data_IF_794249333930
#
_entry.id   IF_794249333930
#
_cell.length_a   1.000
_cell.length_b   1.000
_cell.length_c   1.000
_cell.angle_alpha   90.00
_cell.angle_beta   90.00
_cell.angle_gamma   90.00
#
_symmetry.space_group_name_H-M   'P 1'
#
loop_
_entity.id
_entity.type
_entity.pdbx_description
1 polymer ?
#
# COMPACT_ATOMS: atom_id res chain seq x y z
N UNK A 1 11.41 -1.21 9.23
CA UNK A 1 11.19 -0.18 8.60
C UNK A 1 10.24 -0.82 7.73
N UNK A 2 9.46 0.66 8.39
CA UNK A 2 7.39 0.57 7.69
C UNK A 2 7.42 1.43 6.47
N UNK A 3 7.13 0.43 5.35
CA UNK A 3 6.75 1.52 4.05
C UNK A 3 5.10 1.25 3.63
N UNK A 4 5.08 2.80 3.24
CA UNK A 4 3.68 2.70 2.81
C UNK A 4 3.72 2.52 0.70
N UNK A 5 2.78 1.95 0.82
CA UNK A 5 2.64 1.44 -1.05
C UNK A 5 1.36 2.03 -1.70
N UNK A 6 1.29 3.19 -2.76
CA UNK A 6 0.54 3.45 -3.43
C UNK A 6 0.44 3.81 -4.82
N UNK A 7 -0.21 3.00 -5.84
CA UNK A 7 -0.71 3.81 -6.87
C UNK A 7 -1.58 4.74 -6.99
N UNK A 8 -1.25 5.62 -7.41
CA UNK A 8 -1.83 6.93 -7.43
C UNK A 8 -2.06 7.35 -9.06
N UNK A 9 -3.51 8.26 -9.23
CA UNK A 9 -3.45 9.05 -10.70
C UNK A 9 -2.70 9.96 -10.25
N UNK A 10 -2.31 10.75 -11.75
CA UNK A 10 -1.81 11.83 -11.99
C UNK A 10 -2.20 13.15 -10.87
N UNK A 11 -3.12 13.12 -10.39
CA UNK A 11 -3.76 13.65 -9.27
C UNK A 11 -4.17 13.47 -8.21
N UNK A 12 -3.61 12.30 -7.84
CA UNK A 12 -3.18 11.72 -6.60
C UNK A 12 -3.93 10.81 -6.02
N UNK A 13 -5.10 10.71 -6.62
CA UNK A 13 -6.15 9.25 -5.50
C UNK A 13 -5.56 8.17 -5.71
N UNK A 14 -6.20 6.88 -5.18
CA UNK A 14 -5.80 5.77 -5.05
C UNK A 14 -7.43 5.34 -5.82
N UNK A 15 -8.06 5.73 -5.63
CA UNK A 15 -9.09 5.32 -6.09
C UNK A 15 -10.37 5.87 -6.66
N UNK A 16 -11.18 5.70 -7.43
CA UNK A 16 -12.69 6.45 -8.02
C UNK A 16 -13.08 5.95 -6.30
N UNK A 17 -14.78 7.05 -6.21
CA UNK A 17 -14.94 7.05 -4.96
C UNK A 17 -16.13 5.47 -4.87
N UNK A 18 -16.01 5.24 -5.78
CA UNK A 18 -16.85 3.89 -5.26
C UNK A 18 -15.78 2.62 -5.16
N UNK A 19 -14.36 3.00 -5.29
CA UNK A 19 -13.47 2.15 -4.85
C UNK A 19 -12.60 1.95 -6.27
N UNK A 20 -13.38 1.85 -7.22
CA UNK A 20 -12.81 1.16 -8.54
C UNK A 20 -11.06 1.93 -8.81
N UNK A 21 -10.34 1.18 -9.29
CA UNK A 21 -9.19 0.94 -9.63
C UNK A 21 -8.99 0.97 -11.06
N UNK A 22 -9.73 1.07 -11.93
CA UNK A 22 -10.14 1.00 -13.51
C UNK A 22 -8.92 1.70 -14.23
N UNK A 23 -8.61 2.91 -13.81
CA UNK A 23 -7.10 3.57 -14.44
C UNK A 23 -6.05 3.17 -13.99
N UNK A 24 -6.18 1.96 -13.49
CA UNK A 24 -4.69 1.92 -12.87
C UNK A 24 -4.34 0.78 -14.15
N UNK A 25 -3.14 0.74 -14.84
CA UNK A 25 -2.83 -0.49 -15.79
C UNK A 25 -2.14 -1.63 -15.20
N UNK A 26 -2.76 -2.73 -15.86
CA UNK A 26 -2.44 -4.02 -15.21
C UNK A 26 -1.15 -4.29 -15.66
N UNK A 27 -0.61 -3.68 -16.42
CA UNK A 27 1.22 -4.03 -16.96
C UNK A 27 2.29 -3.80 -15.69
N UNK A 28 1.35 -2.86 -14.36
CA UNK A 28 2.42 -1.97 -13.89
C UNK A 28 2.50 -3.30 -12.65
N UNK A 29 1.18 -4.72 -13.04
CA UNK A 29 1.58 -5.52 -11.58
C UNK A 29 2.50 -6.31 -10.99
N UNK A 30 3.46 -6.02 -12.21
CA UNK A 30 4.93 -6.72 -12.06
C UNK A 30 5.65 -5.97 -10.90
N UNK A 31 5.19 -4.35 -10.89
CA UNK A 31 6.21 -3.62 -10.01
C UNK A 31 5.94 -4.04 -8.66
N UNK A 32 4.41 -4.03 -8.73
CA UNK A 32 4.34 -4.16 -7.28
C UNK A 32 4.66 -5.60 -6.80
N UNK A 33 4.25 -6.87 -7.51
CA UNK A 33 5.04 -8.58 -7.25
C UNK A 33 6.33 -8.20 -6.68
N UNK A 34 7.29 -7.59 -6.97
CA UNK A 34 8.65 -7.10 -6.87
C UNK A 34 9.32 -6.48 -5.83
N UNK A 35 8.37 -5.32 -5.71
CA UNK A 35 8.61 -4.52 -4.01
C UNK A 35 7.87 -5.76 -2.94
N UNK A 36 6.63 -6.53 -2.97
CA UNK A 36 6.56 -7.75 -2.37
C UNK A 36 7.71 -8.57 -1.96
N UNK A 37 8.36 -8.79 -2.81
CA UNK A 37 9.61 -9.63 -2.73
C UNK A 37 10.83 -9.36 -1.96
N UNK A 38 10.61 -7.69 -2.37
CA UNK A 38 12.16 -7.25 -1.72
C UNK A 38 11.83 -6.73 -0.50
N UNK A 39 10.53 -6.96 0.06
CA UNK A 39 10.22 -6.40 1.68
C UNK A 39 9.59 -7.98 2.13
N UNK A 40 9.86 -8.87 1.89
CA UNK A 40 9.23 -10.25 2.11
C UNK A 40 7.73 -10.20 3.00
N UNK A 41 7.08 -9.15 3.57
CA UNK A 41 6.36 -9.46 4.50
C UNK A 41 5.50 -8.29 3.84
N UNK A 42 4.02 -8.32 3.04
CA UNK A 42 3.10 -7.52 2.94
C UNK A 42 1.86 -7.17 4.07
N UNK A 43 1.42 -6.01 4.21
CA UNK A 43 0.62 -5.96 4.84
C UNK A 43 -0.66 -5.26 4.35
N UNK A 44 -1.89 -5.76 4.39
CA UNK A 44 -2.69 -4.99 3.60
C UNK A 44 -4.20 -5.59 4.50
N UNK A 45 -5.00 -4.16 4.27
CA UNK A 45 -6.75 -4.40 4.94
C UNK A 45 -7.54 -5.46 4.50
N UNK A 46 -8.42 -5.13 4.86
CA UNK A 46 -9.49 -6.19 4.50
C UNK A 46 -10.06 -5.71 2.71
N UNK A 47 -10.51 -4.93 2.74
CA UNK A 47 -10.82 -4.30 1.30
C UNK A 47 -10.04 -4.52 0.26
N UNK A 48 -8.52 -4.40 0.81
CA UNK A 48 -7.36 -4.50 -0.35
C UNK A 48 -7.29 -6.04 -0.67
N UNK A 49 -6.98 -6.77 0.41
CA UNK A 49 -7.36 -8.66 0.02
C UNK A 49 -8.46 -8.63 -0.85
N UNK A 50 -9.84 -8.47 -0.60
CA UNK A 50 -10.97 -8.58 -1.46
C UNK A 50 -10.72 -7.81 -2.33
N UNK A 51 -10.09 -7.13 -3.05
CA UNK A 51 -10.23 -6.10 -4.25
C UNK A 51 -9.03 -7.11 -4.66
N UNK A 52 -8.01 -7.49 -4.55
CA UNK A 52 -6.61 -8.13 -5.29
C UNK A 52 -7.45 -9.84 -5.29
N UNK A 53 -7.87 -10.54 -4.23
CA UNK A 53 -9.15 -11.46 -4.55
C UNK A 53 -10.16 -11.93 -5.94
N UNK A 54 -10.64 -10.57 -6.21
CA UNK A 54 -11.19 -10.28 -7.49
C UNK A 54 -10.45 -10.12 -8.53
N UNK A 55 -9.44 -10.24 -8.61
CA UNK A 55 -8.64 -10.39 -9.88
C UNK A 55 -8.33 -11.21 -10.77
N UNK A 56 -8.31 -11.26 -11.98
CA UNK A 56 -8.14 -12.59 -13.27
C UNK A 56 -7.01 -13.22 -12.27
N UNK A 57 -7.27 -14.37 -12.53
CA UNK A 57 -6.14 -15.17 -12.52
C UNK A 57 -4.75 -15.24 -13.09
N UNK A 58 -4.73 -14.56 -14.22
CA UNK A 58 -3.25 -14.26 -14.69
C UNK A 58 -2.64 -13.46 -13.93
N UNK A 59 -3.30 -12.25 -13.04
CA UNK A 59 -3.11 -11.23 -11.90
C UNK A 59 -2.82 -11.70 -10.59
N UNK A 60 -3.96 -12.82 -9.90
CA UNK A 60 -3.77 -13.26 -8.97
C UNK A 60 -2.46 -14.54 -8.69
N UNK A 61 -2.39 -15.76 -9.16
CA UNK A 61 -2.09 -16.39 -9.47
C UNK A 61 -0.33 -15.87 -9.31
N UNK A 62 0.42 -15.41 -9.64
CA UNK A 62 1.93 -14.81 -9.59
C UNK A 62 1.59 -14.20 -8.22
N UNK A 63 0.66 -13.63 -7.68
CA UNK A 63 0.71 -13.06 -6.82
C UNK A 63 0.51 -13.87 -4.86
N UNK A 64 -0.44 -15.13 -5.29
CA UNK A 64 -0.87 -16.12 -4.54
C UNK A 64 0.69 -16.93 -4.49
N UNK A 65 1.57 -17.09 -5.46
CA UNK A 65 2.99 -17.67 -5.74
C UNK A 65 4.03 -17.18 -4.87
N UNK A 66 3.72 -16.05 -4.10
CA UNK A 66 4.91 -15.24 -3.56
C UNK A 66 5.57 -15.83 -2.54
N UNK A 67 6.78 -16.45 -2.17
CA UNK A 67 6.81 -16.38 -0.98
C UNK A 67 7.10 -15.36 0.13
N UNK A 68 6.45 -15.19 0.55
CA UNK A 68 6.34 -13.91 1.59
C UNK A 68 4.76 -13.81 2.67
N UNK A 69 5.25 -13.37 3.26
CA UNK A 69 4.17 -13.23 4.84
C UNK A 69 3.69 -12.29 3.68
N UNK A 70 2.07 -12.73 3.89
CA UNK A 70 0.96 -11.78 3.66
C UNK A 70 -0.15 -11.80 4.49
N UNK A 71 -0.21 -10.44 4.93
CA UNK A 71 -0.58 -10.33 6.46
C UNK A 71 -2.14 -9.44 6.29
N UNK A 72 -3.01 -9.62 6.68
CA UNK A 72 -4.84 -8.74 6.42
C UNK A 72 -5.33 -8.20 7.80
N UNK A 73 -4.72 -7.21 7.73
CA UNK A 73 -6.05 -6.19 8.93
C UNK A 73 -7.44 -6.27 8.56
N UNK A 74 -8.09 -6.78 9.90
CA UNK A 74 -9.76 -6.79 10.16
C UNK A 74 -9.98 -6.30 11.29
N UNK A 75 -10.80 -5.98 11.85
CA UNK A 75 -12.23 -5.87 12.65
C UNK A 75 -12.90 -6.92 12.90
N UNK A 76 -13.17 -7.80 11.80
CA UNK A 76 -14.41 -8.98 11.83
C UNK A 76 -13.49 -9.78 12.03
N UNK A 77 -14.07 -10.49 13.27
CA UNK A 77 -13.34 -11.54 13.63
C UNK A 77 -13.42 -13.53 13.40
N UNK A 78 -14.47 -13.26 12.65
CA UNK A 78 -15.03 -14.12 11.61
C UNK A 78 -14.81 -14.63 10.40
N UNK A 79 -13.83 -13.38 10.29
CA UNK A 79 -13.29 -13.22 8.69
C UNK A 79 -12.18 -14.37 8.73
N UNK A 80 -12.09 -15.42 7.74
CA UNK A 80 -11.20 -16.52 7.66
C UNK A 80 -11.14 -16.11 5.94
N UNK A 81 -9.57 -15.75 5.66
CA UNK A 81 -8.99 -15.65 4.24
C UNK A 81 -8.75 -16.90 3.64
N UNK A 82 -8.01 -16.76 2.63
CA UNK A 82 -7.24 -18.13 2.46
C UNK A 82 -5.86 -18.93 3.37
N UNK A 83 -5.64 -20.06 2.96
CA UNK A 83 -4.16 -20.56 3.78
C UNK A 83 -3.59 -19.72 3.38
N UNK A 84 -1.96 -19.90 3.82
CA UNK A 84 -1.14 -18.80 3.95
C UNK A 84 -0.83 -16.97 4.06
N UNK A 85 -2.37 -16.62 4.55
CA UNK A 85 -2.57 -15.30 5.15
C UNK A 85 -2.65 -15.40 6.81
N UNK A 86 -2.15 -14.37 6.90
CA UNK A 86 -2.18 -14.33 8.58
C UNK A 86 -3.04 -13.17 8.75
N UNK A 87 -3.99 -13.35 9.55
CA UNK A 87 -4.75 -12.58 10.12
C UNK A 87 -4.59 -12.25 11.22
N UNK A 88 -5.09 -10.25 11.80
CA UNK A 88 -4.45 -9.30 12.90
C UNK A 88 -5.53 -8.64 12.72
N UNK A 89 -5.85 -8.13 14.43
CA UNK A 89 -6.85 -7.31 14.36
C UNK A 89 -6.27 -5.57 14.73
N UNK A 90 -5.26 -5.76 14.77
CA UNK A 90 -4.48 -4.38 14.84
C UNK A 90 -3.26 -4.17 14.10
N UNK A 91 -3.26 -2.82 13.42
CA UNK A 91 -2.08 -2.08 12.66
C UNK A 91 -1.00 -2.32 13.70
N UNK A 92 -0.90 -2.10 14.65
CA UNK A 92 0.42 -2.37 15.22
C UNK A 92 0.62 -3.71 15.92
N UNK A 93 0.29 -4.10 15.67
CA UNK A 93 0.41 -6.05 15.43
C UNK A 93 0.90 -6.62 14.00
N UNK A 94 0.76 -6.35 13.10
CA UNK A 94 0.63 -6.18 11.91
C UNK A 94 1.93 -5.55 11.57
N UNK A 95 2.63 -4.31 12.20
CA UNK A 95 3.87 -3.75 11.74
C UNK A 95 4.93 -4.54 12.50
N UNK A 96 4.70 -5.38 13.46
CA UNK A 96 5.21 -6.25 14.44
C UNK A 96 5.83 -7.92 14.22
N UNK A 97 5.39 -8.19 12.78
CA UNK A 97 5.24 -9.42 12.32
C UNK A 97 6.45 -9.60 11.73
N UNK A 98 7.27 -8.59 11.22
CA UNK A 98 8.86 -8.42 10.35
C UNK A 98 9.43 -7.13 10.51
N UNK A 99 10.53 -6.95 10.51
CA UNK A 99 11.36 -5.55 10.38
C UNK A 99 11.19 -5.18 9.39
N UNK A 100 10.65 -5.08 8.19
CA UNK A 100 10.30 -4.71 7.23
C UNK A 100 9.48 -4.79 6.67
N UNK A 101 8.29 -4.21 6.28
CA UNK A 101 7.42 -4.71 5.96
C UNK A 101 6.85 -3.27 5.28
N UNK A 102 5.93 -3.97 4.03
CA UNK A 102 5.45 -2.93 2.99
C UNK A 102 4.13 -3.13 3.26
N UNK A 103 3.63 -2.05 3.45
CA UNK A 103 2.26 -1.61 3.60
C UNK A 103 1.29 -1.04 2.10
N UNK A 104 0.35 -2.37 1.94
CA UNK A 104 -0.55 -1.44 0.84
C UNK A 104 -1.80 -1.85 1.27
N UNK A 105 -2.48 -0.69 1.27
CA UNK A 105 -3.61 -0.22 1.81
C UNK A 105 -4.77 0.94 1.68
N UNK A 106 -5.98 1.00 2.31
CA UNK A 106 -6.30 2.61 2.02
C UNK A 106 -5.78 2.93 2.95
N UNK A 107 -6.95 4.28 2.96
CA UNK A 107 -6.39 5.93 3.81
C UNK A 107 -7.05 5.23 5.12
N UNK A 108 -7.62 4.77 5.86
CA UNK A 108 -8.17 4.35 7.18
C UNK A 108 -6.75 3.91 7.60
N UNK A 109 -5.93 2.92 7.28
CA UNK A 109 -4.94 1.99 8.12
C UNK A 109 -3.34 3.31 7.97
N UNK A 110 -3.17 3.59 6.47
CA UNK A 110 -2.34 4.65 6.23
C UNK A 110 -2.45 5.42 6.81
N UNK A 111 -3.52 6.53 7.20
CA UNK A 111 -3.63 7.67 8.68
C UNK A 111 -3.52 7.40 9.84
N UNK A 112 -3.64 6.06 10.58
CA UNK A 112 -3.13 5.58 11.51
C UNK A 112 -1.58 5.31 11.81
N UNK A 113 -1.28 4.24 11.14
CA UNK A 113 0.46 4.22 10.70
C UNK A 113 1.22 5.56 10.56
N UNK A 114 0.84 7.11 9.87
CA UNK A 114 1.03 7.84 9.90
C UNK A 114 1.09 8.60 10.89
N UNK A 115 -0.11 9.06 12.00
CA UNK A 115 -0.31 9.78 12.77
C UNK A 115 0.06 8.75 13.95
N UNK A 116 0.27 7.93 14.24
CA UNK A 116 0.82 7.17 15.27
C UNK A 116 2.63 7.24 15.11
N UNK A 117 2.90 8.32 14.25
CA UNK A 117 4.43 8.22 13.65
C UNK A 117 5.41 6.83 13.65
N UNK A 118 4.64 6.26 12.72
CA UNK A 118 5.19 4.29 12.66
C UNK A 118 5.86 3.90 10.83
N UNK A 119 5.73 5.18 10.86
CA UNK A 119 5.94 5.03 8.81
C UNK A 119 7.29 5.83 8.85
N UNK A 120 8.21 5.08 8.34
CA UNK A 120 10.05 5.28 7.62
C UNK A 120 9.42 5.95 6.36
N UNK A 121 9.22 5.50 5.61
CA UNK A 121 8.64 5.72 3.82
C UNK A 121 7.52 5.68 3.33
N UNK A 122 7.38 6.63 2.30
CA UNK A 122 6.69 6.50 1.56
C UNK A 122 6.93 6.21 -0.15
N UNK A 123 5.86 5.04 -0.79
CA UNK A 123 6.43 4.95 -2.29
C UNK A 123 4.96 5.15 -2.81
N UNK A 124 4.79 5.87 -4.18
CA UNK A 124 3.82 6.24 -4.55
C UNK A 124 4.21 6.35 -6.24
N UNK A 125 3.63 5.16 -6.84
CA UNK A 125 3.51 5.49 -7.99
C UNK A 125 2.67 5.85 -9.03
N UNK A 126 2.94 6.80 -9.54
CA UNK A 126 2.09 8.22 -10.41
C UNK A 126 1.88 7.16 -11.96
N UNK A 127 1.07 7.14 -12.04
CA UNK A 127 0.21 6.91 -13.62
C UNK A 127 -0.03 8.00 -13.91
N UNK A 128 -0.05 8.22 -15.36
CA UNK A 128 -0.15 9.52 -16.39
C UNK A 128 -1.79 9.64 -16.34
N UNK A 129 -2.52 9.17 -15.65
CA UNK A 129 -4.58 9.52 -15.73
C UNK A 129 -4.86 10.20 -15.03
N UNK A 130 -5.65 11.45 -15.42
CA UNK A 130 -6.41 11.81 -14.23
C UNK A 130 -7.30 11.92 -14.07
N UNK A 131 -7.91 11.16 -12.87
CA UNK A 131 -9.64 10.82 -12.77
C UNK A 131 -10.50 11.85 -11.66
N UNK A 132 -9.73 13.27 -11.75
CA UNK A 132 -10.82 14.55 -11.45
C UNK A 132 -11.31 14.50 -9.80
N UNK A 133 -11.77 12.77 -8.91
CA UNK A 133 -12.17 13.08 -8.02
C UNK A 133 -11.77 11.49 -7.14
N UNK A 134 -12.07 11.23 -5.90
CA UNK A 134 -11.90 9.87 -5.50
C UNK A 134 -10.85 9.70 -4.45
N UNK A 135 -10.62 8.74 -3.78
CA UNK A 135 -10.01 8.40 -2.87
C UNK A 135 -8.58 8.66 -3.05
N UNK A 136 -8.23 9.70 -1.64
CA UNK A 136 -6.60 9.59 -1.62
C UNK A 136 -5.94 8.84 -0.11
N UNK A 137 -4.99 8.17 -1.02
CA UNK A 137 -3.67 6.80 0.08
C UNK A 137 -3.75 7.71 1.37
N UNK A 138 -3.74 9.11 2.17
CA UNK A 138 -3.99 9.71 3.76
C UNK A 138 -3.96 10.76 3.05
N UNK A 139 -3.99 11.59 4.22
CA UNK A 139 -4.07 12.85 5.04
C UNK A 139 -2.98 13.15 5.36
N UNK A 140 -2.97 14.71 4.56
CA UNK A 140 -1.34 15.28 4.53
C UNK A 140 -1.17 16.35 5.88
N UNK A 141 -2.24 16.45 7.10
CA UNK A 141 -1.99 17.08 7.82
C UNK A 141 -1.30 16.74 8.62
N UNK A 142 -0.31 17.64 9.23
CA UNK A 142 0.08 17.11 9.96
C UNK A 142 2.14 16.42 9.90
N UNK A 143 1.92 15.78 8.76
CA UNK A 143 3.04 14.83 8.32
C UNK A 143 3.49 15.87 7.08
N UNK A 144 5.27 15.59 7.63
CA UNK A 144 6.31 16.53 6.46
C UNK A 144 6.78 14.86 5.69
N UNK A 145 6.37 15.23 4.62
CA UNK A 145 6.86 14.36 3.50
C UNK A 145 8.39 14.89 2.67
N UNK A 146 9.31 14.03 2.86
CA UNK A 146 10.81 15.15 2.35
C UNK A 146 10.98 13.83 0.91
N UNK A 147 11.15 14.72 0.06
CA UNK A 147 11.34 14.17 -1.07
C UNK A 147 13.14 13.22 -1.17
N UNK A 148 12.71 11.96 -1.73
CA UNK A 148 14.16 11.65 -1.91
C UNK A 148 14.52 12.15 -3.75
N UNK A 149 15.70 12.29 -3.21
CA UNK A 149 16.72 12.70 -4.59
C UNK A 149 16.73 12.07 -5.95
N UNK A 150 17.14 10.60 -5.28
CA UNK A 150 17.25 9.53 -6.41
C UNK A 150 16.23 8.39 -5.94
N UNK A 151 14.74 8.52 -6.76
CA UNK A 151 13.98 7.47 -6.01
C UNK A 151 14.23 6.38 -6.74
N UNK A 152 13.67 5.30 -6.01
CA UNK A 152 14.01 3.60 -6.67
C UNK A 152 13.30 4.24 -8.27
N UNK A 153 13.54 3.01 -9.03
CA UNK A 153 12.64 3.00 -10.71
C UNK A 153 11.87 1.64 -10.54
N UNK A 154 10.51 2.22 -11.23
CA UNK A 154 9.48 0.83 -11.77
C UNK A 154 9.47 0.84 -13.21
N UNK A 155 9.15 0.09 -14.10
CA UNK A 155 8.67 0.39 -15.28
C UNK A 155 7.56 0.59 -15.63
N UNK A 156 7.80 1.19 -16.71
CA UNK A 156 6.36 2.15 -17.68
C UNK A 156 5.62 3.39 -16.25
N UNK A 157 6.46 3.60 -14.95
CA UNK A 157 5.36 4.61 -14.45
C UNK A 157 6.60 5.25 -13.41
N UNK A 158 6.24 6.61 -13.29
CA UNK A 158 6.86 8.02 -12.25
C UNK A 158 6.38 7.32 -10.90
N UNK A 159 8.30 6.90 -10.39
CA UNK A 159 8.31 6.44 -8.81
C UNK A 159 8.43 7.99 -8.40
N UNK A 160 7.59 8.44 -7.15
CA UNK A 160 7.93 9.54 -6.13
C UNK A 160 7.72 8.68 -4.35
N UNK A 161 9.35 9.24 -3.94
CA UNK A 161 9.54 8.41 -2.82
C UNK A 161 10.26 9.41 -1.83
N UNK A 162 9.27 9.14 -0.35
CA UNK A 162 9.50 10.29 0.49
C UNK A 162 9.96 9.63 1.76
N UNK A 163 10.59 10.03 2.59
CA UNK A 163 10.87 10.13 3.90
C UNK A 163 10.07 10.63 4.62
N UNK A 164 9.44 10.19 5.69
CA UNK A 164 8.46 10.84 7.28
C UNK A 164 9.41 11.73 7.85
N UNK A 165 8.89 12.87 7.79
CA UNK A 165 9.46 13.64 9.30
C UNK A 165 8.18 13.71 9.65
N UNK A 166 8.83 13.94 11.30
CA UNK A 166 7.41 14.21 11.90
C UNK A 166 7.72 16.04 12.49
N UNK A 167 7.12 16.83 12.45
CA UNK A 167 7.01 18.08 13.11
C UNK A 167 7.34 17.97 14.42
N UNK A 168 8.62 18.25 14.83
CA UNK A 168 8.86 18.76 16.41
C UNK A 168 7.95 19.99 16.51
N UNK A 169 6.66 19.61 17.38
CA UNK A 169 5.99 21.06 17.75
C UNK A 169 6.53 21.62 18.66
N UNK A 170 6.65 23.04 18.77
CA UNK A 170 7.35 23.57 19.77
C UNK A 170 7.20 23.70 21.11
#
# INVERSE_FOLDING_TARGET
MITLYNVISADGFIARRDGSEDFIPNDLWPNFLNLCKEYGTLVMGRKTYDTIQSYDKALLTPFEKLPIKKVVITQNREFHPKPDYIVVYSYKDAIKIAPDVLVSSGPTINNFLLRDGLVDKVILHEVSSKIGEGIKPFDRDGITLLPVENPSKADGVKVLEYRVGFRQIP
#
